data_IF_119981331820
#
_entry.id   IF_119981331820
#
_cell.length_a   1.000
_cell.length_b   1.000
_cell.length_c   1.000
_cell.angle_alpha   90.00
_cell.angle_beta   90.00
_cell.angle_gamma   90.00
#
_symmetry.space_group_name_H-M   'P 1'
#
loop_
_entity.id
_entity.type
_entity.pdbx_description
1 polymer ?
#
# COMPACT_ATOMS: atom_id res chain seq x y z
N UNK A 1 -13.24 -13.40 -30.26
CA UNK A 1 -12.13 -13.56 -29.65
C UNK A 1 -11.98 -14.79 -28.86
N UNK A 2 -11.13 -15.61 -28.78
CA UNK A 2 -10.83 -16.46 -28.07
C UNK A 2 -10.79 -16.25 -26.01
N UNK A 3 -11.48 -16.43 -25.64
CA UNK A 3 -11.37 -15.97 -23.83
C UNK A 3 -10.25 -16.25 -23.01
N UNK A 4 -9.61 -17.48 -23.90
CA UNK A 4 -8.38 -18.31 -23.53
C UNK A 4 -6.77 -17.37 -23.37
N UNK A 5 -6.77 -16.83 -24.77
CA UNK A 5 -5.54 -15.90 -25.70
C UNK A 5 -5.55 -14.46 -24.29
N UNK A 6 -7.27 -14.32 -24.21
CA UNK A 6 -7.34 -13.29 -23.60
C UNK A 6 -6.63 -12.94 -22.39
N UNK A 7 -6.96 -14.56 -21.74
CA UNK A 7 -6.88 -14.50 -20.20
C UNK A 7 -5.08 -14.60 -20.32
N UNK A 8 -4.34 -15.55 -20.67
CA UNK A 8 -2.91 -15.61 -21.12
C UNK A 8 -2.43 -14.51 -21.87
N UNK A 9 -2.60 -13.45 -22.06
CA UNK A 9 -2.24 -11.89 -21.88
C UNK A 9 -2.27 -11.22 -20.48
N UNK A 10 -3.71 -11.76 -19.96
CA UNK A 10 -3.87 -10.45 -18.84
C UNK A 10 -2.84 -11.40 -17.71
N UNK A 11 -2.58 -12.94 -17.87
CA UNK A 11 -1.73 -13.05 -16.90
C UNK A 11 -0.27 -12.87 -16.96
N UNK A 12 0.10 -12.56 -17.64
CA UNK A 12 1.58 -12.39 -18.61
C UNK A 12 1.50 -10.57 -18.26
N UNK A 13 0.86 -10.11 -18.03
CA UNK A 13 0.72 -8.83 -18.41
C UNK A 13 0.89 -8.47 -16.45
N UNK A 14 -0.06 -9.19 -15.73
CA UNK A 14 0.21 -9.44 -14.15
C UNK A 14 1.83 -10.03 -14.03
N UNK A 15 2.02 -11.43 -14.59
CA UNK A 15 2.90 -11.47 -13.89
C UNK A 15 4.28 -10.65 -14.78
N UNK A 16 4.39 -9.92 -15.65
CA UNK A 16 5.70 -8.80 -16.03
C UNK A 16 5.48 -8.19 -14.77
N UNK A 17 4.18 -7.19 -14.41
CA UNK A 17 4.05 -6.05 -13.27
C UNK A 17 4.78 -6.71 -12.02
N UNK A 18 4.79 -7.65 -11.68
CA UNK A 18 4.73 -8.02 -10.30
C UNK A 18 6.47 -8.46 -10.36
N UNK A 19 7.08 -9.26 -11.04
CA UNK A 19 8.57 -9.03 -11.30
C UNK A 19 9.11 -8.01 -11.31
N UNK A 20 8.64 -6.76 -12.10
CA UNK A 20 9.32 -5.50 -11.60
C UNK A 20 8.76 -4.70 -10.79
N UNK A 21 8.17 -5.15 -9.76
CA UNK A 21 8.38 -4.62 -8.48
C UNK A 21 9.64 -4.57 -7.79
N UNK A 22 10.04 -3.44 -7.17
CA UNK A 22 10.89 -3.56 -5.87
C UNK A 22 10.03 -3.52 -4.92
N UNK A 23 11.30 -3.93 -4.09
CA UNK A 23 10.64 -4.37 -3.05
C UNK A 23 11.40 -3.42 -1.61
N UNK A 24 10.65 -3.26 -0.46
CA UNK A 24 11.20 -2.41 0.68
C UNK A 24 10.47 -2.94 1.70
N UNK A 25 11.19 -3.68 2.66
CA UNK A 25 10.68 -4.59 3.59
C UNK A 25 11.16 -3.73 5.43
N UNK A 26 10.02 -3.52 5.87
CA UNK A 26 10.09 -2.86 7.45
C UNK A 26 9.02 -3.53 8.36
N UNK A 27 9.48 -3.68 9.39
CA UNK A 27 8.81 -4.45 10.54
C UNK A 27 7.94 -3.23 11.28
N UNK A 28 6.50 -3.60 11.32
CA UNK A 28 5.56 -2.82 12.02
C UNK A 28 5.70 -1.96 13.55
N UNK A 29 6.29 -2.96 14.31
CA UNK A 29 6.74 -2.91 15.42
C UNK A 29 7.76 -1.68 15.49
N UNK A 30 8.25 -1.24 14.12
CA UNK A 30 9.51 -0.21 14.25
C UNK A 30 8.70 0.86 13.90
N UNK A 31 7.49 1.10 13.72
CA UNK A 31 7.20 2.55 13.07
C UNK A 31 6.65 3.31 14.46
N UNK A 32 7.66 4.85 14.29
CA UNK A 32 7.97 5.48 14.97
C UNK A 32 6.34 6.34 15.76
N UNK A 33 6.73 6.31 17.17
CA UNK A 33 5.42 6.78 17.82
C UNK A 33 4.86 8.39 17.21
N UNK A 34 3.75 8.61 17.28
CA UNK A 34 3.29 9.80 16.50
C UNK A 34 2.87 10.79 17.52
N UNK A 35 3.90 11.53 17.95
CA UNK A 35 3.88 12.78 18.11
C UNK A 35 3.13 14.22 18.00
N UNK A 36 1.55 13.96 18.03
CA UNK A 36 1.01 14.67 17.74
C UNK A 36 1.07 15.29 15.70
N UNK A 37 1.53 14.31 14.99
CA UNK A 37 1.75 14.86 13.35
C UNK A 37 2.77 15.17 13.79
N UNK A 38 3.77 15.77 14.29
CA UNK A 38 5.17 16.28 14.46
C UNK A 38 6.33 15.30 13.73
N UNK A 39 6.07 13.98 14.09
CA UNK A 39 7.07 12.76 13.80
C UNK A 39 6.73 12.98 12.70
N UNK A 40 8.17 13.14 11.83
CA UNK A 40 8.34 12.73 10.26
C UNK A 40 8.75 11.17 10.20
N UNK A 41 8.24 10.73 9.57
CA UNK A 41 8.75 9.03 9.37
C UNK A 41 9.61 8.98 8.29
N UNK A 42 10.11 10.25 7.56
CA UNK A 42 10.83 10.02 6.58
C UNK A 42 12.28 10.43 6.90
N UNK A 43 12.41 11.18 8.09
CA UNK A 43 13.25 11.36 9.12
C UNK A 43 13.75 10.01 10.15
N UNK A 44 13.27 8.85 9.78
CA UNK A 44 13.60 7.99 11.28
C UNK A 44 14.41 7.00 10.54
N UNK A 45 15.25 6.45 11.41
CA UNK A 45 16.37 5.64 10.24
C UNK A 45 15.88 3.94 10.29
N UNK A 46 14.96 3.80 10.37
CA UNK A 46 14.03 2.40 9.52
C UNK A 46 13.75 3.16 8.04
N UNK A 47 13.49 4.49 8.25
CA UNK A 47 12.40 4.40 7.25
C UNK A 47 13.01 5.46 5.91
N UNK A 48 14.32 6.12 6.61
CA UNK A 48 14.80 7.20 5.44
C UNK A 48 15.21 6.93 4.53
N UNK A 49 15.52 5.25 4.53
CA UNK A 49 15.97 5.17 3.28
C UNK A 49 14.86 4.49 2.02
N UNK A 50 13.85 3.77 2.60
CA UNK A 50 12.71 3.92 2.08
C UNK A 50 11.78 4.82 1.04
N UNK A 51 11.77 5.82 2.55
CA UNK A 51 11.00 7.17 1.67
C UNK A 51 11.90 7.59 0.80
N UNK A 52 13.68 7.90 1.04
CA UNK A 52 14.35 8.10 -0.18
C UNK A 52 14.21 7.53 -1.59
N UNK A 53 14.10 6.52 -1.61
CA UNK A 53 13.88 5.65 -2.81
C UNK A 53 12.51 5.60 -3.39
N UNK A 54 11.74 6.16 -2.44
CA UNK A 54 9.98 6.18 -3.10
C UNK A 54 10.22 7.44 -3.85
N UNK A 55 10.59 8.81 -2.77
CA UNK A 55 10.94 10.00 -3.76
C UNK A 55 11.35 10.39 -4.50
N UNK A 56 12.22 9.49 -5.28
CA UNK A 56 12.60 9.35 -6.49
C UNK A 56 11.61 8.97 -7.71
N UNK A 57 10.49 8.66 -7.02
CA UNK A 57 9.71 8.09 -7.93
C UNK A 57 8.50 8.86 -8.30
N UNK A 58 8.62 9.58 -9.94
CA UNK A 58 7.58 11.04 -10.04
C UNK A 58 6.72 10.15 -11.18
N UNK A 59 6.47 9.34 -11.49
CA UNK A 59 5.54 8.27 -12.44
C UNK A 59 4.16 7.49 -11.74
N UNK A 60 3.72 6.84 -12.60
CA UNK A 60 2.50 6.76 -12.16
C UNK A 60 2.89 5.57 -11.42
N UNK A 61 2.92 5.44 -10.33
CA UNK A 61 2.97 4.08 -9.59
C UNK A 61 1.77 2.73 -9.06
N UNK A 62 2.29 1.46 -9.31
CA UNK A 62 1.25 0.82 -8.45
C UNK A 62 1.86 0.34 -7.31
N UNK A 63 1.61 -0.10 -6.19
CA UNK A 63 2.04 -0.91 -4.50
C UNK A 63 0.90 -1.75 -4.26
N UNK A 64 1.56 -2.52 -3.21
CA UNK A 64 0.62 -3.75 -2.50
C UNK A 64 1.44 -4.06 -1.57
N UNK A 65 0.61 -3.94 -0.05
CA UNK A 65 0.99 -4.48 0.38
C UNK A 65 1.19 -6.00 1.13
N UNK A 66 2.77 -6.58 1.11
CA UNK A 66 2.45 -8.00 1.40
C UNK A 66 3.09 -8.67 2.69
N UNK A 67 2.53 -9.59 3.41
CA UNK A 67 3.28 -10.66 4.65
C UNK A 67 3.88 -11.36 4.12
N UNK A 68 4.51 -12.03 4.74
CA UNK A 68 4.70 -13.71 4.77
C UNK A 68 4.36 -14.52 4.72
N UNK A 69 3.00 -14.98 4.88
CA UNK A 69 2.24 -15.93 5.35
C UNK A 69 0.48 -15.45 5.04
N UNK A 70 -0.24 -16.37 4.24
CA UNK A 70 -1.60 -15.56 4.37
C UNK A 70 -2.25 -15.99 5.76
N UNK A 71 -1.61 -16.40 6.62
CA UNK A 71 -2.27 -16.82 8.32
C UNK A 71 -1.62 -15.27 8.94
N UNK A 72 -0.62 -15.04 8.91
CA UNK A 72 -0.22 -13.63 9.27
C UNK A 72 -0.91 -12.67 8.65
N UNK A 73 -1.56 -12.89 6.99
CA UNK A 73 -2.36 -11.36 6.43
C UNK A 73 -3.06 -11.64 7.06
N UNK A 74 -4.38 -12.68 7.28
CA UNK A 74 -5.66 -12.96 7.97
C UNK A 74 -5.50 -12.17 9.31
N UNK A 75 -4.64 -12.79 10.52
CA UNK A 75 -4.17 -12.22 11.55
C UNK A 75 -4.12 -10.69 11.47
N UNK A 76 -2.95 -10.17 10.61
CA UNK A 76 -3.51 -8.64 10.50
C UNK A 76 -4.98 -7.89 9.94
N UNK A 77 -5.69 -8.97 8.98
CA UNK A 77 -6.95 -8.23 8.47
C UNK A 77 -7.91 -8.23 9.97
N UNK A 78 -7.78 -9.37 10.51
CA UNK A 78 -8.59 -9.52 11.46
C UNK A 78 -8.37 -8.58 12.98
N UNK A 79 -6.99 -8.01 13.01
CA UNK A 79 -6.92 -7.09 13.73
C UNK A 79 -7.42 -5.22 13.04
N UNK A 80 -7.52 -5.42 12.02
CA UNK A 80 -7.68 -4.39 11.23
C UNK A 80 -9.07 -4.10 11.29
N UNK A 81 -10.06 -5.25 11.43
CA UNK A 81 -11.35 -5.05 11.07
C UNK A 81 -12.01 -4.90 12.76
N UNK A 82 -11.67 -5.20 14.10
CA UNK A 82 -11.79 -5.23 14.94
C UNK A 82 -11.67 -3.64 15.33
N UNK A 83 -11.01 -3.03 14.90
CA UNK A 83 -10.12 -1.66 15.40
C UNK A 83 -10.84 -0.64 14.71
N UNK A 84 -12.02 -1.47 13.29
CA UNK A 84 -12.12 -0.03 12.45
C UNK A 84 -13.32 0.64 13.10
N UNK A 85 -14.32 0.69 14.26
CA UNK A 85 -14.83 1.47 14.65
C UNK A 85 -14.40 2.78 15.34
N UNK A 86 -13.04 1.90 16.51
CA UNK A 86 -12.38 3.00 16.98
C UNK A 86 -11.81 3.68 16.31
N UNK A 87 -11.05 3.31 15.13
CA UNK A 87 -10.91 4.13 13.73
C UNK A 87 -11.22 5.27 13.63
N UNK A 88 -12.79 4.96 13.21
CA UNK A 88 -13.98 5.43 12.68
C UNK A 88 -14.23 6.58 13.61
N UNK A 89 -14.06 6.60 14.84
CA UNK A 89 -14.43 7.51 16.10
C UNK A 89 -13.23 8.12 16.08
N UNK A 90 -12.03 8.21 15.80
CA UNK A 90 -10.94 8.99 15.72
C UNK A 90 -10.55 9.12 14.46
N UNK A 91 -11.50 9.86 13.55
CA UNK A 91 -11.31 10.39 12.09
C UNK A 91 -10.26 9.81 10.93
N UNK A 92 -9.79 8.34 11.58
CA UNK A 92 -8.98 7.15 10.48
C UNK A 92 -9.54 6.82 9.36
N UNK A 93 -9.96 6.99 8.03
CA UNK A 93 -10.40 6.59 7.34
C UNK A 93 -9.55 5.17 6.40
N UNK A 94 -9.75 3.61 6.55
CA UNK A 94 -9.14 2.63 6.11
C UNK A 94 -10.08 2.33 5.29
N UNK A 95 -9.25 1.10 4.06
CA UNK A 95 -9.80 0.56 3.01
C UNK A 95 -11.15 -0.36 3.35
N UNK A 96 -12.06 -0.73 2.88
CA UNK A 96 -13.33 -1.42 3.18
C UNK A 96 -12.54 -2.74 3.11
N UNK A 97 -13.68 -3.34 3.96
CA UNK A 97 -13.47 -4.88 4.15
C UNK A 97 -13.44 -5.48 2.84
N UNK A 98 -12.99 -6.58 2.56
CA UNK A 98 -12.60 -7.15 1.10
C UNK A 98 -13.25 -9.23 1.98
N UNK A 99 -13.88 -9.45 1.00
CA UNK A 99 -14.27 -11.24 1.19
C UNK A 99 -13.38 -12.49 0.22
N UNK A 100 -11.97 -11.60 0.20
CA UNK A 100 -10.98 -12.17 -0.04
C UNK A 100 -10.38 -13.07 1.36
N UNK A 101 -9.93 -14.17 0.93
CA UNK A 101 -9.09 -15.66 2.36
C UNK A 101 -8.04 -15.83 1.30
N UNK A 102 -6.92 -16.80 2.45
CA UNK A 102 -6.02 -16.93 2.26
C UNK A 102 -4.84 -16.50 0.86
N UNK A 103 -5.06 -15.24 1.49
CA UNK A 103 -3.59 -13.85 0.66
C UNK A 103 -3.00 -14.02 1.88
N UNK A 104 -1.39 -13.74 1.34
CA UNK A 104 -0.82 -12.85 1.90
C UNK A 104 -0.26 -11.62 1.87
N UNK A 105 -1.04 -10.77 0.65
CA UNK A 105 -1.35 -9.29 0.21
C UNK A 105 -2.13 -8.67 1.45
N UNK A 106 -2.23 -7.78 2.24
CA UNK A 106 -3.04 -6.87 2.82
C UNK A 106 -4.12 -6.07 1.62
N UNK A 107 -3.34 -5.47 1.09
CA UNK A 107 -3.62 -4.56 0.23
C UNK A 107 -2.94 -3.88 -0.95
N UNK A 108 -4.07 -3.30 -2.03
CA UNK A 108 -3.44 -3.24 -3.23
C UNK A 108 -3.34 -1.46 -3.82
N UNK A 109 -2.91 -1.01 -3.98
CA UNK A 109 -3.33 0.67 -4.59
C UNK A 109 -2.61 1.52 -5.69
N UNK A 110 -3.07 2.31 -6.55
CA UNK A 110 -2.04 2.63 -7.25
C UNK A 110 -1.98 4.23 -6.67
N UNK A 111 -1.05 4.99 -7.49
CA UNK A 111 -1.31 6.37 -7.59
C UNK A 111 -0.26 7.24 -8.72
N UNK A 112 -0.95 8.32 -8.89
CA UNK A 112 -0.85 9.44 -10.20
C UNK A 112 0.48 9.83 -10.07
N UNK A 113 1.48 9.68 -11.00
CA UNK A 113 2.91 10.48 -11.20
C UNK A 113 2.50 12.05 -10.35
N UNK A 114 3.70 12.31 -10.03
CA UNK A 114 3.83 14.11 -9.86
C UNK A 114 4.58 14.04 -8.40
N UNK A 115 4.99 15.23 -8.29
CA UNK A 115 5.57 16.11 -7.02
C UNK A 115 4.67 17.11 -6.39
N UNK A 116 4.61 16.70 -5.27
CA UNK A 116 3.74 17.90 -4.19
C UNK A 116 4.45 19.21 -3.79
N UNK A 117 3.99 20.41 -4.73
CA UNK A 117 4.72 21.73 -4.84
C UNK A 117 5.37 22.54 -3.43
N UNK A 118 4.55 21.86 -2.44
CA UNK A 118 4.65 22.43 -0.51
C UNK A 118 5.68 22.04 0.14
N UNK A 119 6.41 20.28 -0.31
CA UNK A 119 7.11 20.17 0.69
C UNK A 119 8.34 18.79 -0.60
N UNK A 120 8.16 19.19 -1.54
CA UNK A 120 8.58 18.51 -2.82
C UNK A 120 8.66 16.74 -2.56
N UNK A 121 7.52 16.53 -2.12
CA UNK A 121 7.73 14.87 -1.76
C UNK A 121 6.68 14.28 -3.05
N UNK A 122 7.06 13.46 -3.75
CA UNK A 122 6.76 12.03 -4.45
C UNK A 122 5.73 12.10 -4.09
N UNK A 123 4.46 12.17 -5.08
CA UNK A 123 2.97 11.65 -4.89
C UNK A 123 2.90 10.03 -4.35
N UNK A 124 3.64 8.93 -4.56
CA UNK A 124 4.06 7.84 -3.72
C UNK A 124 4.78 7.86 -2.74
N UNK A 125 5.62 8.36 -2.32
CA UNK A 125 6.08 8.75 -1.26
C UNK A 125 5.12 9.30 0.01
N UNK A 126 4.07 10.58 -0.47
CA UNK A 126 3.09 11.16 0.29
C UNK A 126 2.04 10.12 0.74
N UNK A 127 2.00 9.05 -0.55
CA UNK A 127 0.59 8.04 -0.76
C UNK A 127 0.93 7.13 0.61
N UNK A 128 1.97 6.34 0.74
CA UNK A 128 2.81 5.19 1.80
C UNK A 128 2.70 6.11 3.11
N UNK A 129 3.10 7.12 3.07
CA UNK A 129 3.22 8.12 4.84
C UNK A 129 1.65 8.27 5.34
N UNK A 130 0.64 8.44 4.32
CA UNK A 130 -0.72 7.89 4.27
C UNK A 130 -1.06 6.45 4.82
N UNK A 131 -1.18 5.83 4.45
CA UNK A 131 -0.70 4.32 4.26
C UNK A 131 -0.22 3.92 6.16
N UNK A 132 1.00 4.20 6.13
CA UNK A 132 1.99 4.06 7.60
C UNK A 132 1.17 4.87 8.64
N UNK A 133 0.46 6.27 8.08
CA UNK A 133 -0.37 6.87 9.27
C UNK A 133 0.18 8.06 10.02
N UNK A 134 0.97 8.60 9.05
CA UNK A 134 1.73 9.83 9.44
C UNK A 134 1.21 11.18 8.84
N UNK A 135 0.07 11.48 7.99
CA UNK A 135 -1.08 11.71 7.79
C UNK A 135 -1.93 12.39 8.25
N UNK A 136 -1.58 14.25 9.07
CA UNK A 136 -2.86 14.70 9.68
C UNK A 136 -3.93 14.61 9.76
N UNK A 137 -4.19 14.54 8.32
CA UNK A 137 -5.57 14.36 7.85
C UNK A 137 -5.81 13.14 7.63
N UNK A 138 -6.84 12.50 8.71
CA UNK A 138 -7.36 11.21 8.93
C UNK A 138 -8.17 10.76 7.91
N UNK A 139 -9.13 11.33 7.38
CA UNK A 139 -9.90 10.78 6.34
C UNK A 139 -9.58 10.77 4.95
N UNK A 140 -8.07 10.96 4.95
CA UNK A 140 -7.51 10.52 3.77
C UNK A 140 -7.38 9.06 3.91
N UNK A 141 -8.01 8.10 2.96
CA UNK A 141 -8.19 6.61 3.20
C UNK A 141 -6.51 6.31 3.35
N UNK A 142 -6.06 5.22 3.84
CA UNK A 142 -4.76 4.62 3.93
C UNK A 142 -4.73 3.46 4.87
N UNK A 143 -3.88 2.56 5.09
CA UNK A 143 -4.17 1.65 5.89
C UNK A 143 -4.29 1.73 6.84
N UNK A 144 -3.51 3.09 7.76
CA UNK A 144 -3.51 3.44 8.97
C UNK A 144 -2.56 2.58 9.85
N UNK A 145 -1.12 2.13 9.41
CA UNK A 145 -1.13 1.41 10.20
C UNK A 145 -0.55 1.10 11.92
N UNK A 146 0.05 2.63 11.85
CA UNK A 146 0.38 2.80 13.47
C UNK A 146 -0.19 3.04 14.53
N UNK A 147 -2.42 3.26 14.08
CA UNK A 147 -2.73 3.18 14.16
C UNK A 147 -3.73 2.13 15.40
N UNK A 148 -3.31 0.82 14.95
CA UNK A 148 -4.36 -0.13 15.09
C UNK A 148 -2.97 -1.29 15.04
N UNK A 149 -1.92 -1.61 14.55
CA UNK A 149 -0.63 -2.71 14.35
C UNK A 149 0.31 -2.01 15.68
N UNK A 150 1.13 -0.97 15.71
CA UNK A 150 2.51 -0.38 16.48
C UNK A 150 2.45 -1.22 17.38
N UNK A 151 2.48 -2.41 17.45
CA UNK A 151 2.97 -3.33 19.15
C UNK A 151 3.21 -4.93 18.07
N UNK A 152 2.96 -5.25 16.98
CA UNK A 152 2.90 -6.45 16.24
C UNK A 152 4.16 -6.50 15.53
N UNK A 153 5.20 -7.56 16.21
CA UNK A 153 6.33 -8.30 15.14
C UNK A 153 5.44 -8.86 14.15
N UNK A 154 5.67 -7.80 13.22
CA UNK A 154 4.77 -8.58 11.69
C UNK A 154 5.83 -7.57 10.35
N UNK A 155 6.92 -8.17 10.12
CA UNK A 155 7.80 -7.63 8.37
C UNK A 155 6.29 -7.44 7.70
N UNK A 156 6.40 -6.42 6.84
CA UNK A 156 5.93 -6.31 6.02
C UNK A 156 6.57 -5.69 4.68
N UNK A 157 6.71 -5.99 3.31
CA UNK A 157 6.88 -6.04 2.36
C UNK A 157 6.21 -4.94 1.74
N UNK A 158 6.29 -3.52 1.12
CA UNK A 158 5.64 -2.65 0.02
C UNK A 158 6.71 -3.41 -1.29
N UNK A 159 5.92 -3.51 -1.57
CA UNK A 159 5.98 -3.82 -3.21
C UNK A 159 5.67 -2.60 -4.24
N UNK A 160 6.32 -1.56 -5.27
CA UNK A 160 6.08 -0.37 -5.34
C UNK A 160 6.47 -0.56 -7.26
N UNK A 161 5.91 -0.48 -8.36
CA UNK A 161 6.46 -0.80 -9.56
C UNK A 161 5.88 0.90 -9.94
N UNK A 162 6.64 1.22 -10.56
CA UNK A 162 7.19 2.33 -11.68
C UNK A 162 6.78 2.70 -12.88
N UNK A 163 5.84 3.16 -13.34
CA UNK A 163 5.54 2.86 -14.53
C UNK A 163 6.01 4.59 -15.25
N UNK A 164 6.73 3.86 -16.43
CA UNK A 164 7.45 5.18 -17.27
C UNK A 164 6.28 5.29 -18.35
N UNK A 165 5.99 6.49 -18.30
CA UNK A 165 4.91 6.72 -19.73
C UNK A 165 3.33 6.19 -20.00
N UNK A 166 3.06 5.57 -18.85
CA UNK A 166 2.01 4.87 -18.44
C UNK A 166 0.92 6.04 -18.67
N UNK A 167 -0.38 5.89 -19.80
CA UNK A 167 -1.32 6.96 -19.50
C UNK A 167 -2.13 6.80 -17.95
N UNK A 168 -2.45 7.67 -17.48
CA UNK A 168 -3.05 7.63 -16.64
C UNK A 168 -4.69 7.02 -16.70
N UNK A 169 -5.38 6.89 -17.53
CA UNK A 169 -6.42 6.06 -17.56
C UNK A 169 -6.25 4.38 -17.58
N UNK A 170 -4.91 3.92 -17.82
CA UNK A 170 -4.60 2.56 -17.60
C UNK A 170 -4.60 2.09 -16.50
N UNK A 171 -4.15 2.99 -15.33
CA UNK A 171 -3.51 2.87 -14.21
C UNK A 171 -4.72 1.95 -13.09
N UNK A 172 -5.52 2.40 -13.56
CA UNK A 172 -6.83 1.65 -12.68
C UNK A 172 -7.34 0.10 -13.63
N UNK A 173 -7.04 0.01 -14.56
CA UNK A 173 -7.43 -1.28 -15.23
C UNK A 173 -6.00 -2.21 -15.07
N UNK A 174 -4.69 -1.61 -14.57
CA UNK A 174 -3.64 -2.19 -14.21
C UNK A 174 -4.06 -2.64 -12.50
N UNK A 175 -4.52 -1.91 -12.16
CA UNK A 175 -4.99 -2.40 -10.70
C UNK A 175 -5.89 -3.58 -10.27
N UNK A 176 -6.73 -3.28 -11.25
CA UNK A 176 -7.69 -4.86 -11.17
C UNK A 176 -7.55 -5.53 -11.43
N UNK A 177 -6.88 -6.00 -12.40
CA UNK A 177 -5.85 -7.21 -13.38
C UNK A 177 -4.96 -7.71 -11.96
N UNK A 178 -3.98 -6.48 -11.27
CA UNK A 178 -3.09 -6.97 -10.02
C UNK A 178 -4.13 -7.71 -9.05
N UNK A 179 -5.00 -6.74 -9.15
CA UNK A 179 -5.88 -7.09 -7.22
C UNK A 179 -6.52 -8.31 -7.70
N UNK A 180 -6.92 -8.51 -8.94
CA UNK A 180 -7.42 -10.24 -9.36
C UNK A 180 -6.42 -10.88 -8.89
N UNK A 181 -5.38 -10.88 -9.26
CA UNK A 181 -4.33 -11.63 -9.39
C UNK A 181 -3.79 -12.19 -8.16
N UNK A 182 -3.41 -11.29 -7.12
CA UNK A 182 -3.32 -11.44 -6.01
C UNK A 182 -4.14 -10.94 -4.57
N UNK A 183 -5.21 -10.47 -4.69
CA UNK A 183 -6.36 -11.05 -3.97
C UNK A 183 -6.42 -10.59 -2.67
N UNK A 184 -6.03 -9.37 -2.57
CA UNK A 184 -5.90 -8.22 -1.20
C UNK A 184 -6.79 -8.55 -0.13
N UNK A 185 -6.55 -8.45 1.17
CA UNK A 185 -7.61 -8.61 2.02
C UNK A 185 -8.25 -7.65 2.22
N UNK A 186 -8.23 -5.99 1.83
CA UNK A 186 -9.22 -5.38 2.07
C UNK A 186 -9.08 -4.27 0.62
N UNK A 187 -9.59 -3.40 1.08
CA UNK A 187 -9.75 -2.39 -0.39
C UNK A 187 -10.90 -3.30 -1.30
N UNK A 188 -11.38 -2.08 -2.13
CA UNK A 188 -12.52 -2.60 -3.00
C UNK A 188 -11.94 -2.82 -4.26
N UNK A 189 -11.57 -3.30 -5.14
CA UNK A 189 -11.03 -4.11 -6.53
C UNK A 189 -11.55 -4.85 -7.06
#
# INVERSE_FOLDING_TARGET
MNSNILSEKFERIAQDVINEAEIYSFNIKDLPHINNYQTDIRSDLNFIEIFSELNKKIHNCLYWFEVETPDKCGKLKDLLDTNRENLKLNLRTVPSKNNNCNSNVLYVGIRRGGIRKRDQLSNIAGRISIHLGYYVKGSTQGLQLIHWSNKLDCVVKLHVVEFNDLPNDYLNTIEKIIAFKLKPLCGKH
#
